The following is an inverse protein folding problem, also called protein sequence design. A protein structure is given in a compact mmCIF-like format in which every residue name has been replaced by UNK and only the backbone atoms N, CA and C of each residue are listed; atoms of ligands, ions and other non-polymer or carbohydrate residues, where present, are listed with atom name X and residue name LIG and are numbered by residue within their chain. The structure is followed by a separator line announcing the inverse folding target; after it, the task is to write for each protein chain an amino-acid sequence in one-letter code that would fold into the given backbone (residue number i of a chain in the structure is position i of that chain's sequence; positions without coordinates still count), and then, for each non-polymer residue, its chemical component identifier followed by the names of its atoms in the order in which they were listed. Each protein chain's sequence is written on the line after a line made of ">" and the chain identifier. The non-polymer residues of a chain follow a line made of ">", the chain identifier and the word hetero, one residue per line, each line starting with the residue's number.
data_IF_259137816801
#
_entry.id   IF_259137816801
#
_cell.length_a   1.000
_cell.length_b   1.000
_cell.length_c   1.000
_cell.angle_alpha   90.00
_cell.angle_beta   90.00
_cell.angle_gamma   90.00
#
_symmetry.space_group_name_H-M   'P 1'
#
loop_
_entity.id
_entity.type
_entity.pdbx_description
1 polymer ?
#
# COMPACT_ATOMS: atom_id res chain seq x y z
N UNK A 1 -19.55 14.57 59.35
CA UNK A 1 -19.96 14.02 57.32
C UNK A 1 -18.70 13.92 56.75
N UNK A 2 -18.33 12.81 56.47
CA UNK A 2 -17.61 12.04 55.52
C UNK A 2 -18.10 11.79 54.23
N UNK A 3 -17.35 12.56 53.25
CA UNK A 3 -17.91 12.48 51.89
C UNK A 3 -16.91 11.35 51.37
N UNK A 4 -17.59 10.49 51.07
CA UNK A 4 -16.81 9.43 50.58
C UNK A 4 -16.30 9.47 48.72
N UNK A 5 -14.84 9.60 48.61
CA UNK A 5 -14.79 9.91 47.22
C UNK A 5 -14.65 8.53 45.92
N UNK A 6 -15.96 8.34 45.89
CA UNK A 6 -16.23 7.42 45.02
C UNK A 6 -16.88 7.58 43.60
N UNK A 7 -16.80 9.15 43.61
CA UNK A 7 -17.27 9.61 42.01
C UNK A 7 -16.04 9.66 41.31
N UNK A 8 -15.20 10.01 41.91
CA UNK A 8 -13.83 10.54 40.75
C UNK A 8 -13.09 9.07 40.24
N UNK A 9 -12.64 7.98 40.83
CA UNK A 9 -12.74 6.96 40.19
C UNK A 9 -12.62 6.28 39.06
N UNK A 10 -14.36 7.13 39.18
CA UNK A 10 -15.19 5.95 38.17
C UNK A 10 -15.09 7.19 36.70
N UNK A 11 -14.68 8.24 37.00
CA UNK A 11 -14.47 9.07 35.82
C UNK A 11 -13.27 8.85 35.35
N UNK A 12 -12.04 8.96 36.30
CA UNK A 12 -10.85 8.87 35.92
C UNK A 12 -11.16 6.88 34.72
N UNK A 13 -11.17 5.81 35.26
CA UNK A 13 -11.54 4.91 34.89
C UNK A 13 -12.32 5.01 33.43
N UNK A 14 -13.28 5.76 33.25
CA UNK A 14 -13.87 5.92 32.01
C UNK A 14 -13.10 6.46 30.92
N UNK A 15 -12.26 7.64 31.37
CA UNK A 15 -11.06 8.35 30.65
C UNK A 15 -10.10 7.29 30.21
N UNK A 16 -9.47 6.72 30.78
CA UNK A 16 -8.63 5.94 30.51
C UNK A 16 -9.08 4.28 29.20
N UNK A 17 -10.24 4.50 29.39
CA UNK A 17 -11.10 3.57 28.51
C UNK A 17 -11.35 4.36 27.02
N UNK A 18 -11.26 5.25 27.06
CA UNK A 18 -11.73 6.14 26.01
C UNK A 18 -10.31 6.56 25.12
N UNK A 19 -9.32 6.92 26.07
CA UNK A 19 -7.41 6.78 25.80
C UNK A 19 -7.23 5.40 25.19
N UNK A 20 -7.39 4.62 24.88
CA UNK A 20 -7.59 2.98 24.57
C UNK A 20 -7.25 2.71 23.39
N UNK A 21 -7.75 3.69 21.94
CA UNK A 21 -8.28 3.19 20.87
C UNK A 21 -7.93 3.92 19.68
N UNK A 22 -6.70 5.15 20.29
CA UNK A 22 -5.85 5.57 19.10
C UNK A 22 -5.00 4.64 18.37
N UNK A 23 -5.28 3.34 18.28
CA UNK A 23 -4.58 2.46 17.18
C UNK A 23 -4.01 3.16 16.38
N UNK A 24 -2.73 2.50 15.97
CA UNK A 24 -1.99 3.42 14.74
C UNK A 24 -2.57 2.07 13.23
N UNK A 25 -4.08 3.46 12.93
CA UNK A 25 -4.50 2.28 11.56
C UNK A 25 -3.82 2.69 10.33
N UNK A 26 -2.15 2.68 10.47
CA UNK A 26 -1.95 2.16 8.84
C UNK A 26 -2.53 0.97 8.50
N UNK A 27 -2.79 1.24 7.19
CA UNK A 27 -3.61 -0.04 6.26
C UNK A 27 -2.36 -1.58 6.79
N UNK A 28 -3.26 -2.14 6.94
CA UNK A 28 -3.11 -3.51 7.36
C UNK A 28 -2.67 -4.41 6.35
N UNK A 29 -0.86 -4.35 6.01
CA UNK A 29 -0.24 -5.16 5.08
C UNK A 29 -0.85 -6.64 5.33
N UNK A 30 -0.77 -7.00 4.08
CA UNK A 30 -0.23 -8.78 4.42
C UNK A 30 0.97 -8.71 4.09
N UNK A 31 1.86 -10.04 4.58
CA UNK A 31 3.65 -10.16 4.96
C UNK A 31 3.69 -9.81 3.24
N UNK A 32 3.42 -10.60 2.21
CA UNK A 32 3.55 -10.20 0.75
C UNK A 32 3.93 -9.60 0.48
N UNK A 33 3.11 -8.58 0.93
CA UNK A 33 3.00 -6.93 0.00
C UNK A 33 3.88 -6.25 0.97
N UNK A 34 3.88 -6.63 1.90
CA UNK A 34 5.22 -5.88 2.87
C UNK A 34 6.38 -6.64 2.29
N UNK A 35 6.48 -7.89 1.81
CA UNK A 35 7.79 -7.89 1.41
C UNK A 35 7.98 -7.27 -0.22
N UNK A 36 7.18 -7.20 -1.07
CA UNK A 36 6.93 -6.23 -2.32
C UNK A 36 7.48 -4.85 -2.05
N UNK A 37 6.69 -4.22 -1.12
CA UNK A 37 6.95 -2.98 -1.18
C UNK A 37 8.78 -2.75 -0.16
N UNK A 38 8.94 -3.21 0.47
CA UNK A 38 10.47 -3.23 0.73
C UNK A 38 11.47 -3.41 -0.20
N UNK A 39 11.53 -4.23 -0.46
CA UNK A 39 12.08 -4.64 -1.83
C UNK A 39 11.77 -3.82 -3.17
N UNK A 40 10.70 -3.01 -3.08
CA UNK A 40 10.28 -2.35 -4.18
C UNK A 40 11.34 -1.62 -5.24
N UNK A 41 12.02 -0.77 -4.72
CA UNK A 41 13.52 -0.05 -5.16
C UNK A 41 14.34 -0.62 -5.57
N UNK A 42 14.79 -2.14 -5.66
CA UNK A 42 15.87 -2.96 -6.07
C UNK A 42 14.86 -3.66 -7.80
N UNK A 43 15.14 -3.12 -8.87
CA UNK A 43 14.59 -3.34 -9.80
C UNK A 43 14.77 -4.96 -10.30
N UNK A 44 15.44 -5.64 -9.39
CA UNK A 44 15.98 -7.19 -9.75
C UNK A 44 14.79 -7.88 -8.31
N UNK A 45 14.75 -7.30 -7.64
CA UNK A 45 14.09 -8.03 -6.66
C UNK A 45 12.35 -7.64 -6.86
N UNK A 46 12.32 -6.80 -7.08
CA UNK A 46 10.87 -6.29 -7.35
C UNK A 46 10.61 -6.91 -8.40
N UNK A 47 11.01 -7.86 -9.37
CA UNK A 47 10.86 -8.41 -10.89
C UNK A 47 10.54 -9.72 -9.84
N UNK A 48 11.39 -10.23 -9.39
CA UNK A 48 11.40 -11.47 -8.59
C UNK A 48 10.55 -11.57 -7.97
N UNK A 49 9.85 -11.11 -7.27
CA UNK A 49 9.03 -11.03 -6.15
C UNK A 49 7.60 -10.95 -7.19
N UNK A 50 7.57 -9.92 -7.92
CA UNK A 50 6.57 -9.90 -9.02
C UNK A 50 6.52 -10.94 -9.28
N UNK A 51 7.01 -11.82 -9.99
CA UNK A 51 7.01 -13.30 -10.25
C UNK A 51 6.65 -14.02 -10.00
N UNK A 52 6.81 -13.99 -8.46
CA UNK A 52 6.86 -15.23 -7.73
C UNK A 52 5.59 -15.45 -7.09
N UNK A 53 4.91 -13.78 -6.98
CA UNK A 53 3.54 -13.95 -6.15
C UNK A 53 2.81 -13.32 -7.52
N UNK A 54 2.99 -12.87 -8.24
CA UNK A 54 2.27 -12.60 -10.10
C UNK A 54 1.55 -14.34 -10.45
N UNK A 55 0.00 -14.54 -10.63
CA UNK A 55 -0.04 -15.36 -11.84
C UNK A 55 0.63 -14.51 -12.92
N UNK A 56 0.35 -15.91 -13.76
CA UNK A 56 0.90 -15.62 -15.24
C UNK A 56 0.17 -14.79 -15.85
N UNK A 57 0.67 -13.58 -16.67
CA UNK A 57 0.20 -12.33 -17.10
C UNK A 57 -0.97 -11.77 -16.42
N UNK A 58 -0.67 -11.64 -15.04
CA UNK A 58 -1.24 -10.27 -14.16
C UNK A 58 -1.26 -9.30 -14.30
N UNK A 59 0.59 -9.65 -13.41
CA UNK A 59 1.38 -8.31 -13.55
C UNK A 59 2.38 -8.06 -14.70
N UNK A 60 2.03 -6.33 -15.32
CA UNK A 60 2.77 -6.01 -16.35
C UNK A 60 4.68 -5.92 -15.87
N UNK A 61 5.25 -6.18 -17.00
CA UNK A 61 6.68 -6.00 -17.12
C UNK A 61 7.21 -4.80 -16.75
N UNK A 62 5.88 -3.53 -17.56
CA UNK A 62 6.65 -2.25 -17.02
C UNK A 62 7.01 -1.93 -15.71
N UNK A 63 6.25 -2.41 -15.23
CA UNK A 63 6.20 -2.37 -13.65
C UNK A 63 7.79 -2.17 -13.37
N UNK A 64 8.63 -3.70 -13.93
CA UNK A 64 9.65 -3.82 -13.49
C UNK A 64 10.92 -2.84 -14.25
N UNK A 65 10.44 -2.18 -15.60
CA UNK A 65 11.38 -1.26 -16.16
C UNK A 65 12.19 -0.07 -15.87
N UNK A 66 11.42 0.69 -15.28
CA UNK A 66 11.53 1.96 -14.62
C UNK A 66 12.60 1.62 -13.15
N UNK A 67 13.16 2.86 -12.53
CA UNK A 67 13.72 3.25 -10.90
C UNK A 67 12.65 3.88 -10.86
N UNK A 68 12.34 3.55 -9.68
CA UNK A 68 10.53 4.04 -8.83
C UNK A 68 11.41 3.89 -7.60
N UNK A 69 10.66 5.55 -6.72
CA UNK A 69 10.56 5.10 -5.14
C UNK A 69 9.65 3.61 -4.59
N UNK A 70 9.78 4.04 -3.48
CA UNK A 70 9.13 2.82 -2.98
C UNK A 70 7.54 3.83 -2.70
N UNK A 71 6.96 2.63 -2.84
CA UNK A 71 5.33 2.88 -3.22
C UNK A 71 4.71 3.06 -1.80
N UNK A 72 4.09 4.25 -2.06
CA UNK A 72 3.50 4.34 -0.63
C UNK A 72 1.49 3.84 -1.12
N UNK A 73 1.07 3.03 0.05
CA UNK A 73 -0.32 2.45 -0.56
C UNK A 73 -1.39 3.97 0.23
N UNK A 74 -1.82 4.22 -0.83
CA UNK A 74 -3.28 5.27 -0.51
C UNK A 74 -4.53 4.72 -0.21
N UNK A 75 -4.65 3.51 -0.59
CA UNK A 75 -6.37 2.83 0.06
C UNK A 75 -6.45 1.49 -0.47
N UNK A 76 -6.44 0.76 0.74
CA UNK A 76 -7.14 -0.41 1.18
C UNK A 76 -8.44 -1.23 0.87
N UNK A 77 -8.85 -1.79 0.12
CA UNK A 77 -10.36 -2.52 -0.13
C UNK A 77 -10.18 -4.04 -0.22
N UNK A 78 -11.46 -4.29 0.06
CA UNK A 78 -11.43 -5.71 0.37
C UNK A 78 -13.03 -6.05 -0.73
N UNK A 79 -12.83 -7.02 -1.82
CA UNK A 79 -13.80 -7.64 -2.21
C UNK A 79 -13.60 -8.65 -2.87
N UNK A 80 -14.73 -9.40 -2.81
CA UNK A 80 -15.16 -10.35 -3.09
C UNK A 80 -13.97 -11.41 -2.83
N UNK A 81 -13.51 -11.44 -1.57
CA UNK A 81 -12.28 -12.18 -0.74
C UNK A 81 -10.89 -11.90 -1.52
N UNK A 82 -10.84 -10.80 -2.32
CA UNK A 82 -9.12 -10.61 -2.93
C UNK A 82 -9.43 -8.69 -2.11
N UNK A 83 -8.22 -8.84 -1.63
CA UNK A 83 -7.51 -7.55 -1.20
C UNK A 83 -7.06 -6.71 -1.78
N UNK A 84 -7.53 -5.34 -2.29
CA UNK A 84 -6.88 -4.28 -3.59
C UNK A 84 -6.09 -3.65 -2.60
N UNK A 85 -4.98 -3.43 -2.99
CA UNK A 85 -4.24 -2.15 -2.80
C UNK A 85 -3.66 -1.15 -3.66
N UNK A 86 -4.58 -0.01 -3.67
CA UNK A 86 -4.27 1.52 -4.45
C UNK A 86 -2.60 1.57 -4.07
N UNK A 87 -1.66 1.89 -4.70
CA UNK A 87 0.11 2.26 -4.29
C UNK A 87 0.45 3.57 -5.69
N UNK A 88 0.77 4.58 -5.15
CA UNK A 88 1.61 5.52 -5.62
C UNK A 88 3.13 5.14 -5.69
N UNK A 89 3.77 5.23 -6.54
CA UNK A 89 5.32 5.44 -6.55
C UNK A 89 5.45 6.61 -7.90
N UNK A 90 7.05 7.45 -6.87
CA UNK A 90 7.09 8.03 -8.57
C UNK A 90 8.43 7.14 -9.53
N UNK A 91 8.51 7.57 -10.59
CA UNK A 91 9.68 7.46 -11.49
C UNK A 91 10.85 7.94 -11.16
N UNK A 92 12.18 7.64 -11.28
CA UNK A 92 12.89 8.36 -10.72
C UNK A 92 13.88 8.12 -11.85
N UNK A 93 13.94 6.75 -12.47
CA UNK A 93 14.95 6.88 -14.05
C UNK A 93 14.09 5.77 -14.56
N UNK A 94 14.07 6.31 -16.03
CA UNK A 94 13.31 5.23 -16.79
C UNK A 94 14.35 5.43 -18.11
N UNK A 95 15.21 4.41 -18.69
CA UNK A 95 15.72 4.35 -19.86
C UNK A 95 14.86 3.87 -21.31
N UNK A 96 13.58 3.55 -20.85
CA UNK A 96 12.76 3.59 -22.23
C UNK A 96 12.04 4.61 -22.66
N UNK A 97 11.60 5.76 -21.13
CA UNK A 97 10.78 6.68 -21.56
C UNK A 97 11.47 7.95 -20.03
N UNK A 98 12.42 8.72 -21.05
CA UNK A 98 12.53 10.20 -20.60
C UNK A 98 11.59 10.64 -19.81
N UNK A 99 10.48 10.90 -20.35
CA UNK A 99 9.29 11.58 -20.30
C UNK A 99 8.66 11.12 -18.88
N UNK A 100 8.75 9.66 -18.74
CA UNK A 100 8.33 9.28 -17.38
C UNK A 100 8.27 10.13 -16.13
N UNK A 101 9.79 10.22 -16.24
CA UNK A 101 10.98 10.57 -15.02
C UNK A 101 10.10 11.85 -14.95
N UNK A 102 10.19 11.86 -12.87
CA UNK A 102 9.28 12.57 -12.01
C UNK A 102 8.08 12.16 -12.08
N UNK A 103 7.14 12.01 -12.83
CA UNK A 103 5.68 11.33 -12.87
C UNK A 103 5.41 10.06 -11.74
N UNK A 104 4.46 10.43 -11.15
CA UNK A 104 3.75 9.55 -9.97
C UNK A 104 2.77 8.17 -10.68
N UNK A 105 2.75 6.93 -10.88
CA UNK A 105 2.78 6.22 -10.97
C UNK A 105 1.78 5.74 -9.78
N UNK A 106 0.15 5.31 -10.25
CA UNK A 106 -0.85 5.33 -9.54
C UNK A 106 -1.12 3.30 -10.04
N UNK A 107 -1.20 2.69 -9.28
CA UNK A 107 -1.52 1.12 -9.97
C UNK A 107 -2.74 0.38 -8.64
N UNK A 108 -2.93 -0.38 -9.03
CA UNK A 108 -3.75 -1.06 -7.90
C UNK A 108 -2.74 -2.43 -7.97
N UNK A 109 -2.76 -3.62 -6.78
CA UNK A 109 -2.61 -4.76 -6.82
C UNK A 109 -3.83 -5.51 -6.09
N UNK A 110 -4.77 -6.42 -6.67
CA UNK A 110 -5.39 -7.47 -6.02
C UNK A 110 -4.70 -8.74 -5.62
N UNK A 111 -4.73 -8.96 -4.17
CA UNK A 111 -4.22 -10.14 -3.49
C UNK A 111 -5.25 -11.01 -2.92
N UNK A 112 -5.24 -12.08 -3.54
CA UNK A 112 -5.92 -13.29 -2.57
C UNK A 112 -4.91 -14.75 -2.48
N UNK A 113 -5.39 -14.76 -1.40
CA UNK A 113 -3.98 -16.18 -0.84
C UNK A 113 -2.61 -15.95 -1.31
N UNK A 114 -2.51 -14.75 -0.89
CA UNK A 114 -0.82 -14.31 -0.91
C UNK A 114 -0.20 -14.52 -2.43
N UNK A 115 -1.43 -14.62 -3.41
CA UNK A 115 -1.18 -14.39 -4.63
C UNK A 115 -1.68 -13.07 -5.05
N UNK A 116 -0.60 -12.42 -6.35
CA UNK A 116 -1.34 -11.12 -6.68
C UNK A 116 -2.42 -11.68 -8.06
N UNK A 117 -4.04 -11.80 -8.32
CA UNK A 117 -4.65 -12.28 -8.85
C UNK A 117 -4.98 -11.13 -9.58
N UNK A 118 -4.71 -9.74 -9.86
CA UNK A 118 -5.20 -8.19 -10.49
C UNK A 118 -4.55 -7.59 -10.16
N UNK A 119 -4.04 -6.66 -11.23
CA UNK A 119 -3.52 -5.48 -11.59
C UNK A 119 -4.07 -4.79 -12.25
N UNK A 120 -3.81 -3.53 -12.07
CA UNK A 120 -4.79 -2.16 -12.82
C UNK A 120 -3.68 -1.05 -12.56
N UNK A 121 -3.47 -0.26 -14.10
CA UNK A 121 -2.77 0.94 -13.96
C UNK A 121 -4.05 1.57 -13.50
N UNK A 122 -3.37 2.95 -12.58
CA UNK A 122 -4.42 4.15 -12.24
C UNK A 122 -4.39 4.95 -13.18
N UNK A 123 -5.45 5.88 -13.51
CA UNK A 123 -5.13 7.00 -14.37
C UNK A 123 -4.51 7.91 -13.48
N UNK A 124 -3.61 8.60 -14.38
CA UNK A 124 -2.97 10.13 -13.61
C UNK A 124 -3.80 10.78 -12.32
N UNK A 125 -2.96 10.98 -11.53
CA UNK A 125 -3.42 12.33 -10.44
C UNK A 125 -2.72 13.29 -10.79
N UNK A 126 -3.58 14.05 -11.91
CA UNK A 126 -3.15 15.54 -12.56
C UNK A 126 -1.77 15.12 -13.00
N UNK A 127 -1.47 15.37 -14.57
CA UNK A 127 -0.43 15.68 -15.07
C UNK A 127 -0.61 14.23 -16.27
N UNK A 128 -0.44 14.82 -17.69
CA UNK A 128 -0.21 13.65 -19.01
C UNK A 128 -0.39 12.72 -18.58
N UNK A 129 -0.95 11.94 -19.29
CA UNK A 129 -0.79 10.68 -19.99
C UNK A 129 -0.28 10.37 -21.09
N UNK A 130 0.84 9.93 -21.26
CA UNK A 130 1.19 9.28 -22.44
C UNK A 130 1.34 7.70 -22.19
N UNK A 131 0.31 7.24 -23.44
CA UNK A 131 0.35 5.88 -23.34
C UNK A 131 1.16 5.30 -24.70
#
# INVERSE_FOLDING_TARGET
>A
MQKSPAGLWKYLALMLLLAGTVGFFGPKLIPEMEEVIDNFTDRAKREALLQKYGEPGVVPQELALCDMTKPVVSKTEEKDGITYYTMESRVEKCEHSEAAVGTIRIFVMGWKGGKIVKFVWGGPKGGKVEY
#
